data_IF_607579795018
#
_entry.id   IF_607579795018
#
_cell.length_a   1.000
_cell.length_b   1.000
_cell.length_c   1.000
_cell.angle_alpha   90.00
_cell.angle_beta   90.00
_cell.angle_gamma   90.00
#
_symmetry.space_group_name_H-M   'P 1'
#
loop_
_entity.id
_entity.type
_entity.pdbx_description
1 polymer ?
#
# COMPACT_ATOMS: atom_id res chain seq x y z
N UNK A 1 46.93 25.92 54.30
CA UNK A 1 46.42 24.90 53.41
C UNK A 1 45.31 24.22 53.42
N UNK A 2 44.27 24.73 52.39
CA UNK A 2 42.92 24.96 52.50
C UNK A 2 42.66 24.52 51.08
N UNK A 3 42.27 22.96 50.65
CA UNK A 3 41.69 22.26 49.85
C UNK A 3 40.21 22.20 49.64
N UNK A 4 39.95 23.41 48.64
CA UNK A 4 38.38 23.17 48.43
C UNK A 4 38.05 22.15 47.26
N UNK A 5 37.24 21.02 47.55
CA UNK A 5 37.10 20.34 47.02
C UNK A 5 35.85 20.80 45.78
N UNK A 6 35.94 21.01 44.74
CA UNK A 6 34.85 21.16 43.57
C UNK A 6 34.24 19.88 42.92
N UNK A 7 33.11 20.06 43.15
CA UNK A 7 32.01 18.85 42.63
C UNK A 7 31.53 19.51 41.32
N UNK A 8 32.05 18.72 40.49
CA UNK A 8 31.25 19.26 38.95
C UNK A 8 30.40 18.33 38.66
N UNK A 9 29.01 18.84 38.62
CA UNK A 9 27.80 17.98 38.40
C UNK A 9 27.85 17.69 36.63
N UNK A 10 27.76 16.77 36.38
CA UNK A 10 27.70 16.41 34.72
C UNK A 10 26.55 16.15 34.58
N UNK A 11 25.84 17.05 34.08
CA UNK A 11 24.33 17.14 33.29
C UNK A 11 24.00 15.99 32.37
N UNK A 12 23.40 15.12 32.57
CA UNK A 12 23.58 14.62 31.31
C UNK A 12 21.74 14.81 30.62
N UNK A 13 21.56 15.57 29.66
CA UNK A 13 20.34 15.75 28.87
C UNK A 13 19.91 14.73 28.17
N UNK A 14 19.49 13.81 28.44
CA UNK A 14 18.71 12.90 27.96
C UNK A 14 18.23 13.83 26.70
N UNK A 15 18.03 13.80 25.23
CA UNK A 15 17.46 14.28 24.48
C UNK A 15 16.47 12.97 24.11
N UNK A 16 15.10 13.18 24.24
CA UNK A 16 14.30 11.88 23.42
C UNK A 16 14.09 12.25 22.27
N UNK A 17 14.20 11.37 21.54
CA UNK A 17 14.08 11.56 20.10
C UNK A 17 12.90 10.50 19.56
N UNK A 18 11.86 11.17 20.27
CA UNK A 18 10.34 10.76 19.62
C UNK A 18 10.25 11.02 18.00
N UNK A 19 10.36 10.08 17.22
CA UNK A 19 9.98 9.55 16.31
C UNK A 19 8.53 9.41 15.82
N UNK A 20 8.11 10.34 15.04
CA UNK A 20 6.54 10.45 14.85
C UNK A 20 5.75 9.46 14.28
N UNK A 21 5.81 8.45 14.88
CA UNK A 21 4.98 7.24 14.50
C UNK A 21 3.55 7.65 14.55
N UNK A 22 3.02 7.93 13.14
CA UNK A 22 1.25 8.36 13.00
C UNK A 22 0.42 7.51 13.65
N UNK A 23 -0.23 7.81 14.18
CA UNK A 23 -1.14 6.99 15.67
C UNK A 23 -2.33 6.17 14.54
N UNK A 24 -2.28 5.33 14.57
CA UNK A 24 -3.98 4.55 13.39
C UNK A 24 -4.93 5.41 14.11
N UNK A 25 -5.86 5.77 13.41
CA UNK A 25 -7.07 6.11 13.06
C UNK A 25 -6.87 8.02 13.39
N UNK A 26 -5.67 8.54 13.46
CA UNK A 26 -5.18 9.78 13.80
C UNK A 26 -5.45 10.51 12.01
N UNK A 27 -6.34 11.47 11.74
CA UNK A 27 -6.26 12.59 10.31
C UNK A 27 -5.57 13.56 10.79
N UNK A 28 -4.66 13.33 9.54
CA UNK A 28 -3.51 14.24 9.16
C UNK A 28 -3.87 14.79 7.40
N UNK A 29 -3.05 16.48 7.78
CA UNK A 29 -3.15 16.60 6.06
C UNK A 29 -2.67 16.15 5.59
N UNK A 30 -2.72 15.73 4.04
CA UNK A 30 -2.40 15.12 2.76
C UNK A 30 -2.76 15.69 1.73
N UNK A 31 -1.80 15.21 0.56
CA UNK A 31 -2.12 15.33 -0.78
C UNK A 31 -2.37 14.03 -1.68
N UNK A 32 -3.20 14.20 -2.56
CA UNK A 32 -3.44 13.64 -3.53
C UNK A 32 -2.12 13.44 -4.84
N UNK A 33 -1.62 12.31 -4.78
CA UNK A 33 -0.75 12.13 -5.71
C UNK A 33 -1.05 11.34 -6.93
N UNK A 34 -0.79 11.77 -8.17
CA UNK A 34 -1.59 10.92 -9.62
C UNK A 34 -0.20 9.64 -9.70
N UNK A 35 -0.15 8.44 -9.73
CA UNK A 35 0.86 7.38 -10.34
C UNK A 35 0.61 7.28 -10.95
N UNK A 36 1.41 6.84 -12.73
CA UNK A 36 0.95 6.26 -13.97
C UNK A 36 2.45 4.71 -14.01
N UNK A 37 2.07 3.73 -14.00
CA UNK A 37 2.54 2.37 -13.75
C UNK A 37 2.01 1.16 -14.68
N UNK A 38 3.46 0.63 -14.76
CA UNK A 38 3.33 -0.73 -16.27
C UNK A 38 3.24 -1.67 -15.25
N UNK A 39 2.57 -2.37 -14.75
CA UNK A 39 2.60 -3.79 -14.11
C UNK A 39 2.35 -5.01 -14.85
N UNK A 40 3.77 -6.07 -14.75
CA UNK A 40 3.93 -7.21 -15.95
C UNK A 40 4.20 -7.83 -14.57
N UNK A 41 2.97 -9.08 -14.97
CA UNK A 41 2.89 -10.25 -13.96
C UNK A 41 3.80 -11.73 -14.73
N UNK A 42 4.30 -12.17 -13.64
CA UNK A 42 5.38 -13.15 -14.20
C UNK A 42 5.34 -14.35 -13.15
N UNK A 43 4.41 -14.49 -12.50
CA UNK A 43 3.95 -16.01 -11.64
C UNK A 43 3.99 -16.88 -12.48
N UNK A 44 4.55 -18.32 -11.82
CA UNK A 44 4.50 -19.50 -12.21
C UNK A 44 3.07 -20.39 -12.06
N UNK A 45 2.85 -20.07 -10.94
CA UNK A 45 1.88 -20.93 -10.48
C UNK A 45 -0.13 -20.83 -10.84
N UNK A 46 -0.57 -19.47 -10.88
CA UNK A 46 -1.69 -19.04 -11.60
C UNK A 46 -1.46 -18.14 -12.87
N UNK A 47 -2.19 -18.60 -13.35
CA UNK A 47 -2.03 -17.92 -14.99
C UNK A 47 -3.80 -17.04 -15.13
N UNK A 48 -3.43 -15.68 -15.06
CA UNK A 48 -4.73 -14.78 -15.34
C UNK A 48 -4.84 -14.60 -16.74
N UNK A 49 -6.24 -14.65 -17.26
CA UNK A 49 -6.48 -13.52 -18.64
C UNK A 49 -6.24 -12.53 -17.19
N UNK A 50 -6.86 -11.69 -18.93
CA UNK A 50 -6.29 -9.78 -18.92
C UNK A 50 -7.24 -9.28 -17.49
N UNK A 51 -8.18 -9.40 -17.90
CA UNK A 51 -9.45 -9.31 -16.94
C UNK A 51 -9.58 -9.72 -15.50
N UNK A 52 -9.16 -10.72 -15.05
CA UNK A 52 -8.72 -11.88 -14.16
C UNK A 52 -7.64 -10.93 -13.47
N UNK A 53 -6.76 -10.90 -13.93
CA UNK A 53 -5.49 -9.61 -13.34
C UNK A 53 -5.49 -8.86 -13.41
N UNK A 54 -6.47 -8.17 -14.08
CA UNK A 54 -6.87 -6.32 -14.06
C UNK A 54 -7.63 -6.46 -12.47
N UNK A 55 -8.79 -7.40 -11.96
CA UNK A 55 -9.66 -7.49 -11.02
C UNK A 55 -8.93 -7.77 -9.90
N UNK A 56 -7.84 -8.19 -9.89
CA UNK A 56 -7.65 -8.93 -8.69
C UNK A 56 -6.01 -7.96 -8.22
N UNK A 57 -5.75 -7.03 -9.27
CA UNK A 57 -5.01 -6.13 -9.14
C UNK A 57 -5.79 -4.77 -8.63
N UNK A 58 -7.24 -4.19 -8.90
CA UNK A 58 -7.61 -3.34 -8.77
C UNK A 58 -8.35 -3.63 -7.24
N UNK A 59 -8.37 -5.15 -6.78
CA UNK A 59 -8.87 -5.52 -5.87
C UNK A 59 -8.01 -4.79 -4.73
N UNK A 60 -6.61 -5.51 -4.95
CA UNK A 60 -5.49 -5.23 -4.06
C UNK A 60 -4.85 -3.56 -3.56
N UNK A 61 -5.23 -2.93 -4.73
CA UNK A 61 -4.67 -1.48 -4.48
C UNK A 61 -5.91 -0.70 -3.97
N UNK A 62 -7.61 -0.93 -4.05
CA UNK A 62 -8.35 -0.51 -3.44
C UNK A 62 -8.44 -0.90 -2.08
N UNK A 63 -7.76 -2.08 -1.82
CA UNK A 63 -7.83 -2.61 -0.32
C UNK A 63 -6.87 -1.65 0.68
N UNK A 64 -6.13 -1.37 -0.34
CA UNK A 64 -4.27 -0.81 0.05
C UNK A 64 -4.47 1.00 0.00
N UNK A 65 -6.30 1.20 0.32
CA UNK A 65 -6.36 2.44 0.44
C UNK A 65 -6.22 3.81 -0.48
N UNK A 66 -6.32 3.04 -2.04
CA UNK A 66 -5.75 4.03 -3.24
C UNK A 66 -7.42 4.57 -3.91
N UNK A 67 -7.60 5.82 -4.29
CA UNK A 67 -8.49 5.99 -4.71
C UNK A 67 -9.17 5.54 -5.89
N UNK A 68 -10.84 5.17 -5.24
CA UNK A 68 -11.64 4.73 -5.89
C UNK A 68 -11.82 4.72 -7.72
N UNK A 69 -11.39 6.12 -8.14
CA UNK A 69 -11.28 6.87 -9.61
C UNK A 69 -10.02 5.72 -10.45
N UNK A 70 -9.36 5.28 -9.85
CA UNK A 70 -8.27 4.32 -10.60
C UNK A 70 -8.56 3.96 -11.78
N UNK A 71 -7.75 3.95 -12.77
CA UNK A 71 -8.34 3.13 -14.46
C UNK A 71 -7.06 2.20 -14.26
N UNK A 72 -7.52 1.62 -14.94
CA UNK A 72 -6.61 0.00 -15.13
C UNK A 72 -6.85 -0.67 -16.43
N UNK A 73 -6.17 -0.30 -17.41
CA UNK A 73 -6.22 -1.38 -18.99
C UNK A 73 -5.35 -2.34 -18.69
N UNK A 74 -5.57 -3.34 -19.69
CA UNK A 74 -4.56 -4.59 -20.26
C UNK A 74 -3.90 -3.98 -20.84
N UNK A 75 -2.67 -4.57 -21.36
CA UNK A 75 -2.23 -4.40 -22.88
C UNK A 75 -1.65 -5.81 -23.68
N UNK A 76 -1.45 -5.47 -24.46
CA UNK A 76 -1.05 -7.19 -25.18
C UNK A 76 -2.62 -8.27 -25.03
N UNK A 77 -3.84 -8.05 -24.99
CA UNK A 77 -5.39 -8.49 -24.97
C UNK A 77 -5.60 -8.51 -26.01
N UNK A 78 -5.13 -7.66 -26.87
CA UNK A 78 -6.20 -6.61 -28.27
C UNK A 78 -6.73 -8.27 -29.46
N UNK A 79 -5.87 -9.40 -29.26
CA UNK A 79 -6.35 -10.54 -30.01
C UNK A 79 -6.85 -11.84 -28.88
N UNK A 80 -7.37 -11.36 -27.52
CA UNK A 80 -8.31 -12.55 -26.83
C UNK A 80 -8.76 -12.91 -25.33
N UNK A 81 -9.56 -11.96 -26.06
CA UNK A 81 -10.57 -12.08 -24.77
C UNK A 81 -10.99 -12.90 -23.80
N UNK A 82 -11.20 -13.09 -22.72
CA UNK A 82 -11.15 -13.99 -22.26
C UNK A 82 -10.22 -15.49 -22.08
N UNK A 83 -9.25 -15.69 -23.17
CA UNK A 83 -7.98 -16.66 -22.79
C UNK A 83 -6.82 -16.07 -22.17
N UNK A 84 -5.91 -17.27 -20.98
CA UNK A 84 -5.01 -16.79 -20.08
C UNK A 84 -4.12 -16.24 -21.55
N UNK A 85 -3.29 -15.19 -20.88
CA UNK A 85 -2.48 -14.55 -20.98
C UNK A 85 -1.07 -14.95 -20.92
N UNK A 86 0.05 -15.25 -22.14
CA UNK A 86 0.98 -15.66 -21.57
C UNK A 86 1.96 -14.81 -20.58
N UNK A 87 2.10 -13.74 -21.02
CA UNK A 87 2.46 -12.53 -19.79
C UNK A 87 1.73 -11.26 -19.85
N UNK A 88 0.62 -11.66 -19.00
CA UNK A 88 -0.66 -10.34 -19.01
C UNK A 88 0.11 -9.21 -18.26
N UNK A 89 0.04 -7.64 -18.78
CA UNK A 89 0.62 -6.88 -18.52
C UNK A 89 -0.50 -5.95 -18.24
N UNK A 90 -0.45 -4.38 -17.39
CA UNK A 90 -1.27 -3.56 -16.73
C UNK A 90 -0.59 -2.27 -17.34
N UNK A 91 -1.41 -1.04 -17.70
CA UNK A 91 -1.59 -0.17 -17.41
C UNK A 91 -2.41 0.94 -16.27
N UNK A 92 -1.52 1.09 -15.24
CA UNK A 92 -2.40 1.80 -14.23
C UNK A 92 -2.25 3.37 -13.91
N UNK A 93 -3.53 4.09 -14.14
CA UNK A 93 -3.51 5.12 -13.40
C UNK A 93 -4.04 5.26 -12.23
N UNK A 94 -3.77 5.95 -11.01
CA UNK A 94 -4.64 6.06 -9.68
C UNK A 94 -4.07 7.34 -9.09
N UNK A 95 -4.50 7.57 -8.00
CA UNK A 95 -4.11 8.25 -7.04
C UNK A 95 -4.43 7.85 -5.29
N UNK A 96 -2.78 8.09 -4.82
CA UNK A 96 -2.63 7.95 -3.67
C UNK A 96 -2.82 8.71 -2.47
N UNK A 97 -2.40 8.87 -1.23
CA UNK A 97 -2.60 10.24 -0.66
C UNK A 97 -0.82 10.33 -0.17
N UNK A 98 -0.60 11.19 0.00
CA UNK A 98 1.23 11.34 0.47
C UNK A 98 0.77 12.78 1.54
N UNK A 99 2.15 12.57 2.31
CA UNK A 99 2.26 13.69 3.53
C UNK A 99 2.95 14.70 2.47
N UNK A 100 2.48 15.96 3.08
CA UNK A 100 3.45 17.39 2.56
C UNK A 100 4.75 17.47 2.72
N UNK A 101 5.38 17.33 1.55
CA UNK A 101 7.08 17.55 1.56
C UNK A 101 7.03 19.30 2.19
N UNK A 102 7.89 19.42 3.16
CA UNK A 102 8.32 20.69 4.01
C UNK A 102 9.04 21.45 2.54
N UNK A 103 8.44 22.75 1.95
CA UNK A 103 9.21 23.43 1.37
C UNK A 103 8.94 22.87 -0.29
N UNK A 104 7.93 21.92 -0.71
CA UNK A 104 7.78 21.83 -2.04
C UNK A 104 6.58 22.93 -2.37
N UNK A 105 6.63 23.46 -3.78
CA UNK A 105 5.38 24.33 -4.24
C UNK A 105 4.49 23.83 -5.16
N UNK A 106 4.73 22.38 -5.29
CA UNK A 106 3.33 21.72 -5.95
C UNK A 106 2.82 21.14 -4.65
N UNK A 107 1.75 21.76 -4.25
CA UNK A 107 0.44 21.18 -3.64
C UNK A 107 -0.24 20.59 -4.30
N UNK A 108 -0.36 19.47 -4.67
CA UNK A 108 -1.74 18.86 -5.19
C UNK A 108 -2.54 18.96 -5.00
N UNK A 109 -3.45 18.21 -5.16
CA UNK A 109 -4.90 18.61 -4.52
C UNK A 109 -4.99 17.94 -3.16
N UNK A 110 -5.84 19.06 -1.85
CA UNK A 110 -5.84 18.91 -0.78
C UNK A 110 -6.15 17.55 -0.45
N UNK A 111 -6.26 17.14 0.38
CA UNK A 111 -6.79 15.81 0.98
C UNK A 111 -6.54 15.62 2.47
N UNK A 112 -7.51 15.31 3.43
CA UNK A 112 -7.65 14.38 4.52
C UNK A 112 -7.32 13.20 4.39
N UNK A 113 -6.08 12.62 5.39
CA UNK A 113 -5.79 11.32 5.22
C UNK A 113 -5.97 10.88 6.77
N UNK A 114 -5.69 9.40 6.97
CA UNK A 114 -5.60 8.72 8.23
C UNK A 114 -4.27 7.08 7.91
N UNK A 115 -3.95 6.87 9.21
CA UNK A 115 -3.11 5.95 9.10
C UNK A 115 -4.48 4.93 8.97
N UNK A 116 -4.25 3.76 8.20
CA UNK A 116 -5.45 2.47 8.94
C UNK A 116 -4.54 1.18 8.09
N UNK A 117 -4.39 0.33 8.97
CA UNK A 117 -3.82 -1.17 8.93
C UNK A 117 -4.52 -1.73 7.84
N UNK A 118 -3.56 -2.59 7.19
CA UNK A 118 -3.89 -3.38 6.21
C UNK A 118 -3.68 -5.11 6.59
N UNK A 119 -4.24 -5.72 6.63
CA UNK A 119 -3.96 -6.74 6.56
C UNK A 119 -4.19 -7.62 5.39
N UNK A 120 -3.90 -8.24 4.22
CA UNK A 120 -3.73 -9.56 3.23
C UNK A 120 -3.32 -10.70 3.42
N UNK A 121 -4.43 -11.34 3.72
CA UNK A 121 -4.64 -12.58 3.98
C UNK A 121 -5.80 -13.75 3.09
N UNK A 122 -5.60 -15.03 3.04
CA UNK A 122 -6.38 -15.81 2.93
C UNK A 122 -7.90 -15.18 2.68
N UNK A 123 -8.23 -15.27 1.44
CA UNK A 123 -9.61 -14.51 0.93
C UNK A 123 -9.74 -13.11 2.03
N UNK A 124 -8.85 -12.66 2.05
CA UNK A 124 -9.03 -10.96 2.74
C UNK A 124 -7.38 -10.14 1.53
N UNK A 125 -8.54 -9.20 1.18
CA UNK A 125 -9.47 -8.98 0.21
C UNK A 125 -10.26 -10.13 -0.20
N UNK A 126 -11.91 -10.16 0.21
CA UNK A 126 -12.68 -11.24 -0.47
C UNK A 126 -12.13 -11.45 -1.70
N UNK A 127 -12.16 -13.03 -2.17
CA UNK A 127 -11.85 -13.37 -3.53
C UNK A 127 -10.21 -13.52 -3.60
N UNK A 128 -9.91 -13.64 -3.13
CA UNK A 128 -7.80 -13.51 -3.08
C UNK A 128 -7.72 -15.20 -2.80
N UNK A 129 -7.77 -15.99 -3.84
CA UNK A 129 -7.35 -17.12 -3.54
C UNK A 129 -6.18 -17.44 -3.48
N UNK A 130 -6.06 -19.30 -2.61
CA UNK A 130 -4.53 -19.47 -2.21
C UNK A 130 -3.70 -19.20 -3.55
N UNK A 131 -3.96 -19.56 -4.90
CA UNK A 131 -3.23 -19.09 -6.31
C UNK A 131 -2.48 -17.56 -6.35
N UNK A 132 -3.21 -16.82 -5.64
CA UNK A 132 -2.96 -15.19 -5.86
C UNK A 132 -1.60 -15.02 -4.97
N UNK A 133 -0.70 -16.09 -4.52
CA UNK A 133 0.21 -15.75 -3.36
C UNK A 133 1.35 -14.73 -4.25
N UNK A 134 1.65 -15.68 -5.80
CA UNK A 134 2.66 -14.65 -6.29
C UNK A 134 1.96 -13.27 -6.85
N UNK A 135 1.14 -13.41 -6.91
CA UNK A 135 0.35 -11.61 -7.59
C UNK A 135 0.21 -11.28 -6.21
N UNK A 136 0.43 -11.58 -4.78
CA UNK A 136 0.30 -10.45 -3.66
C UNK A 136 1.86 -10.17 -3.54
N UNK A 137 2.47 -11.21 -3.55
CA UNK A 137 4.61 -11.20 -3.68
C UNK A 137 4.51 -9.97 -4.51
N UNK A 138 4.58 -9.75 -5.65
CA UNK A 138 4.45 -8.69 -6.49
C UNK A 138 3.77 -7.79 -6.06
N UNK A 139 2.34 -7.89 -5.65
CA UNK A 139 2.19 -6.56 -5.13
C UNK A 139 3.20 -5.66 -4.24
N UNK A 140 3.39 -6.77 -3.24
CA UNK A 140 4.39 -6.29 -2.37
C UNK A 140 5.34 -5.32 -2.79
N UNK A 141 6.47 -6.23 -3.70
CA UNK A 141 7.42 -5.64 -3.98
C UNK A 141 7.63 -4.27 -4.94
N UNK A 142 5.86 -4.31 -5.77
CA UNK A 142 6.53 -3.32 -6.76
C UNK A 142 5.20 -2.48 -6.99
N UNK A 143 4.22 -2.47 -5.92
CA UNK A 143 3.17 -1.71 -5.90
C UNK A 143 2.89 -1.07 -4.39
N UNK A 144 2.77 -1.79 -3.28
CA UNK A 144 3.17 -1.15 -2.15
C UNK A 144 3.98 -0.22 -2.05
N UNK A 145 5.75 -0.04 -2.41
CA UNK A 145 6.32 0.48 -2.22
C UNK A 145 6.21 2.27 -2.50
N UNK A 146 5.37 2.20 -3.70
CA UNK A 146 4.62 3.57 -4.49
C UNK A 146 4.14 4.19 -3.81
N UNK A 147 2.93 3.60 -2.37
CA UNK A 147 2.62 3.96 -1.69
C UNK A 147 2.91 4.32 -0.35
N UNK A 148 2.35 5.52 0.08
CA UNK A 148 2.62 6.01 1.75
C UNK A 148 2.59 4.76 2.30
N UNK A 149 3.12 3.64 2.65
CA UNK A 149 3.04 2.74 3.85
C UNK A 149 4.12 1.92 4.38
N UNK A 150 4.05 1.12 5.62
CA UNK A 150 4.85 0.52 5.95
C UNK A 150 4.89 -0.77 6.45
N UNK A 151 5.37 -1.57 5.89
CA UNK A 151 5.52 -3.27 6.47
C UNK A 151 5.51 -3.11 7.93
N UNK A 152 4.48 -4.03 8.55
CA UNK A 152 4.48 -4.22 10.16
C UNK A 152 5.14 -6.03 9.93
N UNK A 153 4.42 -6.55 9.54
CA UNK A 153 4.85 -7.88 9.11
C UNK A 153 4.64 -8.69 7.98
N UNK A 154 5.44 -9.67 7.81
CA UNK A 154 5.16 -10.15 6.54
C UNK A 154 5.46 -11.67 6.39
N UNK A 155 4.77 -13.28 5.98
CA UNK A 155 4.59 -14.28 6.39
C UNK A 155 4.61 -14.60 4.78
N UNK A 156 4.78 -13.43 3.48
CA UNK A 156 4.48 -13.86 2.68
C UNK A 156 4.85 -14.90 2.03
N UNK A 157 5.22 -16.03 1.54
CA UNK A 157 6.10 -17.38 1.11
C UNK A 157 5.33 -18.19 -0.21
N UNK A 158 5.68 -17.39 -0.99
CA UNK A 158 5.01 -18.13 -2.54
C UNK A 158 6.10 -19.24 -2.78
N UNK A 159 5.36 -20.11 -3.04
CA UNK A 159 6.32 -21.83 -3.66
C UNK A 159 6.28 -21.71 -4.99
N UNK A 160 6.90 -21.52 -5.94
CA UNK A 160 6.24 -22.30 -7.35
C UNK A 160 6.10 -23.27 -8.17
N UNK A 161 4.66 -22.87 -8.67
CA UNK A 161 4.09 -24.08 -8.88
C UNK A 161 3.34 -25.38 -7.91
N UNK A 162 2.90 -24.40 -6.56
CA UNK A 162 2.41 -25.32 -5.80
C UNK A 162 1.48 -24.28 -4.59
N UNK A 163 0.30 -25.24 -4.69
CA UNK A 163 -1.18 -24.68 -4.03
C UNK A 163 -0.72 -24.93 -2.73
N UNK A 164 0.05 -26.03 -1.84
CA UNK A 164 0.34 -25.93 -0.92
C UNK A 164 1.69 -25.74 -0.17
N UNK A 165 1.92 -25.28 0.83
CA UNK A 165 2.59 -24.82 2.01
C UNK A 165 2.80 -22.89 1.36
N UNK A 166 2.34 -22.63 0.23
CA UNK A 166 2.65 -20.99 -0.02
C UNK A 166 1.52 -20.52 1.14
N UNK A 167 1.91 -19.55 1.41
CA UNK A 167 1.17 -18.60 2.67
C UNK A 167 1.52 -17.43 2.82
N UNK A 168 0.35 -16.37 2.53
CA UNK A 168 -0.18 -15.07 2.31
C UNK A 168 -0.60 -14.58 3.56
N UNK A 169 0.19 -13.87 4.49
CA UNK A 169 -0.28 -13.08 5.31
C UNK A 169 0.90 -11.58 5.64
N UNK A 170 0.40 -10.52 5.12
CA UNK A 170 1.17 -9.10 4.83
C UNK A 170 0.39 -8.01 5.97
N UNK A 171 0.77 -7.38 6.71
CA UNK A 171 0.20 -6.63 7.29
C UNK A 171 0.81 -5.30 7.31
N UNK A 172 0.72 -3.94 6.83
CA UNK A 172 1.14 -2.85 7.06
C UNK A 172 0.34 -1.87 7.16
N UNK A 173 0.62 -1.01 7.50
CA UNK A 173 -0.06 0.72 7.82
C UNK A 173 -0.06 1.30 6.27
N UNK A 174 -0.97 1.92 6.16
CA UNK A 174 -1.27 2.91 4.64
C UNK A 174 -1.99 4.38 4.96
N UNK A 175 -1.42 4.69 4.37
CA UNK A 175 -1.79 6.42 4.29
C UNK A 175 -3.21 6.07 3.65
N UNK A 176 -4.71 6.23 4.12
CA UNK A 176 -5.28 6.66 3.07
C UNK A 176 -6.32 7.29 3.18
N UNK A 177 -6.92 7.83 2.25
CA UNK A 177 -7.55 9.58 1.98
C UNK A 177 -8.54 9.09 2.33
N UNK A 178 -9.70 10.03 2.96
CA UNK A 178 -10.95 10.25 3.51
C UNK A 178 -11.49 11.11 2.54
N UNK A 179 -13.02 10.83 2.42
CA UNK A 179 -13.84 10.93 1.71
C UNK A 179 -14.08 12.81 1.92
N UNK A 180 -14.42 13.93 1.51
CA UNK A 180 -14.89 15.27 1.90
C UNK A 180 -15.97 14.84 2.71
N UNK A 181 -15.99 15.30 4.01
CA UNK A 181 -16.87 15.25 4.74
C UNK A 181 -18.58 15.41 4.65
N UNK A 182 -18.89 16.58 3.64
CA UNK A 182 -20.19 16.18 3.02
C UNK A 182 -20.69 14.84 1.92
N UNK A 183 -19.74 13.88 1.93
CA UNK A 183 -19.84 12.58 1.33
C UNK A 183 -20.27 11.45 2.59
N UNK A 184 -19.39 11.87 3.62
CA UNK A 184 -19.37 11.14 4.70
C UNK A 184 -20.75 10.97 4.95
N UNK A 185 -21.80 11.56 5.47
CA UNK A 185 -23.05 11.57 5.89
C UNK A 185 -24.28 11.03 5.68
N UNK A 186 -24.28 10.37 4.36
CA UNK A 186 -25.00 9.75 3.26
C UNK A 186 -25.09 8.46 3.12
N UNK A 187 -24.24 7.79 3.82
CA UNK A 187 -24.26 6.33 3.84
C UNK A 187 -24.41 5.85 5.26
N UNK A 188 -25.26 6.34 5.76
CA UNK A 188 -25.98 5.63 7.00
C UNK A 188 -27.60 5.24 6.81
N UNK A 189 -27.90 4.93 5.69
CA UNK A 189 -29.30 4.42 5.75
C UNK A 189 -29.50 3.50 4.67
#
# INVERSE_FOLDING_TARGET
MSLRRVWLVAAWMAGSWAGAAGAEGTEVAATWKRYELDFHYMGFTTRYSCEGLRDKVRQLLLHSGVRKDLKISARGCELSYGRIADFPSLRMVFWAPELPEAGRRDVGEPATARWRRVTITRNQPRGLEPGDCELVELFRDRLLPELTARVISDETNCIPHQLVGTHVELEFEVLEGLPPPDLAGNNQR
#
